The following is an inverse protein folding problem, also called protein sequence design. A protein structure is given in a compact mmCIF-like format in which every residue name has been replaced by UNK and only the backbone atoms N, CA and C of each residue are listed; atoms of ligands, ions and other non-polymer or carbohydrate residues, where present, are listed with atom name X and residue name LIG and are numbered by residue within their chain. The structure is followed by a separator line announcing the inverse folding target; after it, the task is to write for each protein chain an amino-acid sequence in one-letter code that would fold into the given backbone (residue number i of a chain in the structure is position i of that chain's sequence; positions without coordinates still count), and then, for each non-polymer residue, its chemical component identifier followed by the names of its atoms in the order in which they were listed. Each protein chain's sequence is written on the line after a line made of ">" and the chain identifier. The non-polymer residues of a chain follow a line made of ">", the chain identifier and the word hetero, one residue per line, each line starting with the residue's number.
data_IF_135537474678
#
_entry.id   IF_135537474678
#
_cell.length_a   1.000
_cell.length_b   1.000
_cell.length_c   1.000
_cell.angle_alpha   90.00
_cell.angle_beta   90.00
_cell.angle_gamma   90.00
#
_symmetry.space_group_name_H-M   'P 1'
#
loop_
_entity.id
_entity.type
_entity.pdbx_description
1 polymer ?
#
# COMPACT_ATOMS: atom_id res chain seq x y z
N UNK A 1 -18.18 -8.41 -62.24
CA UNK A 1 -16.93 -6.96 -62.29
C UNK A 1 -16.60 -7.33 -60.29
N UNK A 2 -15.28 -7.46 -60.87
CA UNK A 2 -14.05 -8.16 -59.66
C UNK A 2 -13.57 -7.19 -59.15
N UNK A 3 -13.90 -6.32 -58.02
CA UNK A 3 -12.54 -6.08 -57.09
C UNK A 3 -11.50 -6.44 -56.00
N UNK A 4 -10.68 -5.87 -56.36
CA UNK A 4 -9.32 -6.46 -55.72
C UNK A 4 -9.33 -6.43 -54.26
N UNK A 5 -8.14 -7.91 -53.23
CA UNK A 5 -8.39 -7.83 -51.92
C UNK A 5 -7.34 -7.09 -51.46
N UNK A 6 -7.44 -6.04 -50.13
CA UNK A 6 -6.42 -5.57 -49.53
C UNK A 6 -5.85 -5.78 -48.46
N UNK A 7 -4.15 -5.55 -48.89
CA UNK A 7 -2.89 -5.50 -48.25
C UNK A 7 -3.31 -6.02 -46.65
N UNK A 8 -2.29 -6.60 -46.52
CA UNK A 8 -1.63 -7.22 -45.17
C UNK A 8 -0.51 -5.64 -44.81
N UNK A 9 -1.35 -5.12 -43.12
CA UNK A 9 -1.07 -4.64 -42.49
C UNK A 9 0.03 -5.22 -41.19
N UNK A 10 1.17 -5.23 -41.54
CA UNK A 10 1.97 -5.51 -40.52
C UNK A 10 2.19 -4.40 -39.11
N UNK A 11 1.28 -4.51 -38.19
CA UNK A 11 1.58 -3.68 -37.18
C UNK A 11 2.52 -4.24 -36.09
N UNK A 12 3.88 -3.56 -36.38
CA UNK A 12 5.16 -3.73 -35.27
C UNK A 12 4.48 -2.61 -34.21
N UNK A 13 3.82 -3.85 -33.17
CA UNK A 13 3.60 -3.35 -31.69
C UNK A 13 4.65 -3.43 -30.37
N UNK A 14 5.29 -2.33 -30.70
CA UNK A 14 6.84 -1.99 -29.74
C UNK A 14 6.09 -2.17 -28.60
N UNK A 15 6.83 -2.65 -27.48
CA UNK A 15 6.83 -2.76 -25.96
C UNK A 15 6.67 -1.77 -25.41
N UNK A 16 5.24 -1.83 -24.54
CA UNK A 16 5.50 -0.62 -23.78
C UNK A 16 6.54 -0.92 -22.30
N UNK A 17 6.87 0.42 -22.50
CA UNK A 17 7.60 0.54 -21.18
C UNK A 17 7.43 0.95 -19.97
N UNK A 18 6.13 0.28 -19.06
CA UNK A 18 5.93 0.45 -17.84
C UNK A 18 6.45 0.63 -16.98
N UNK A 19 7.53 1.87 -16.63
CA UNK A 19 8.59 1.54 -15.68
C UNK A 19 8.65 3.37 -15.15
N UNK A 20 7.86 4.08 -15.66
CA UNK A 20 8.42 5.95 -15.91
C UNK A 20 7.65 6.61 -14.81
N UNK A 21 6.51 5.93 -14.52
CA UNK A 21 5.49 7.24 -13.83
C UNK A 21 5.29 7.06 -12.39
N UNK A 22 5.92 6.25 -11.55
CA UNK A 22 5.98 6.36 -10.64
C UNK A 22 7.33 7.20 -9.88
N UNK A 23 8.21 7.65 -10.65
CA UNK A 23 9.30 8.01 -10.09
C UNK A 23 9.23 9.89 -10.34
N UNK A 24 8.24 10.32 -11.09
CA UNK A 24 7.91 11.42 -11.33
C UNK A 24 7.10 12.18 -9.94
N UNK A 25 6.36 11.71 -9.62
CA UNK A 25 5.55 12.29 -8.47
C UNK A 25 5.70 12.06 -7.14
N UNK A 26 6.67 11.36 -6.78
CA UNK A 26 7.15 11.53 -5.55
C UNK A 26 8.35 12.57 -5.25
N UNK A 27 8.69 12.82 -6.61
CA UNK A 27 10.11 14.13 -6.19
C UNK A 27 9.58 15.54 -6.55
N UNK A 28 8.13 15.96 -6.98
CA UNK A 28 7.59 16.73 -7.32
C UNK A 28 7.32 17.12 -5.81
N UNK A 29 6.45 16.56 -5.09
CA UNK A 29 6.13 16.99 -3.73
C UNK A 29 7.39 17.16 -2.69
N UNK A 30 8.68 16.81 -2.67
CA UNK A 30 9.87 16.79 -1.71
C UNK A 30 10.13 18.20 -2.57
N UNK A 31 10.35 18.75 -3.91
CA UNK A 31 10.50 20.04 -4.07
C UNK A 31 9.78 21.17 -3.98
N UNK A 32 8.52 20.80 -4.08
CA UNK A 32 7.57 21.93 -3.31
C UNK A 32 7.61 22.22 -1.65
N UNK A 33 7.65 21.35 -0.93
CA UNK A 33 7.76 21.10 0.59
C UNK A 33 9.30 22.23 0.78
N UNK A 34 10.36 21.71 0.06
CA UNK A 34 11.53 22.65 0.04
C UNK A 34 11.69 24.06 -0.21
N UNK A 35 10.91 24.36 -1.26
CA UNK A 35 10.42 25.86 -1.52
C UNK A 35 9.84 26.53 -0.46
N UNK A 36 8.99 25.82 0.15
CA UNK A 36 7.90 26.41 1.16
C UNK A 36 8.58 27.26 2.09
N UNK A 37 9.59 26.40 2.42
CA UNK A 37 10.51 26.17 3.75
C UNK A 37 12.21 27.06 3.53
N UNK A 38 11.78 27.60 2.07
CA UNK A 38 12.91 28.31 2.10
C UNK A 38 14.24 27.56 1.54
N UNK A 39 13.97 26.42 1.27
CA UNK A 39 15.34 25.60 1.26
C UNK A 39 15.99 25.78 -0.37
N UNK A 40 17.10 25.99 -0.21
CA UNK A 40 17.50 26.57 -1.96
C UNK A 40 17.36 25.14 -2.07
N UNK A 41 17.49 24.92 -3.47
CA UNK A 41 18.17 23.85 -4.37
C UNK A 41 18.96 23.02 -4.12
N UNK A 42 20.40 24.06 -4.15
CA UNK A 42 21.59 23.56 -3.16
C UNK A 42 22.08 23.14 -2.10
N UNK A 43 21.24 23.72 -1.21
CA UNK A 43 21.10 23.13 -0.05
C UNK A 43 20.13 21.47 0.15
N UNK A 44 19.43 20.83 -0.82
CA UNK A 44 18.41 20.05 -0.84
C UNK A 44 19.36 18.95 -1.48
N UNK A 45 20.51 19.24 -2.31
CA UNK A 45 21.86 18.37 -2.96
C UNK A 45 22.44 18.50 -2.26
N UNK A 46 23.10 19.32 -1.44
CA UNK A 46 23.77 19.32 -0.16
C UNK A 46 23.44 18.18 1.22
N UNK A 47 21.86 18.07 1.11
CA UNK A 47 21.43 17.12 2.23
C UNK A 47 21.36 15.56 1.84
N UNK A 48 20.79 15.82 0.21
CA UNK A 48 21.11 14.15 -0.53
C UNK A 48 22.02 13.60 -0.68
N UNK A 49 23.60 14.84 -0.76
CA UNK A 49 24.54 14.00 -0.65
C UNK A 49 25.07 13.64 0.73
N UNK A 50 25.25 14.26 1.44
CA UNK A 50 25.61 13.85 2.55
C UNK A 50 24.34 12.73 3.46
N UNK A 51 23.59 12.57 2.71
CA UNK A 51 22.51 10.96 2.85
C UNK A 51 23.69 9.98 1.83
N UNK A 52 24.33 10.03 1.40
CA UNK A 52 25.12 9.24 0.52
C UNK A 52 26.97 8.91 1.28
N UNK A 53 27.13 9.95 1.84
CA UNK A 53 27.86 10.07 3.04
C UNK A 53 27.93 8.72 4.12
N UNK A 54 27.20 8.42 4.81
CA UNK A 54 26.98 7.25 5.68
C UNK A 54 27.92 6.67 6.11
N UNK A 55 28.55 6.97 6.88
CA UNK A 55 30.04 6.12 7.60
C UNK A 55 29.89 5.17 7.55
N UNK A 56 30.60 3.89 6.61
CA UNK A 56 30.31 2.57 7.02
C UNK A 56 29.98 2.21 8.73
N UNK A 57 28.51 1.26 8.95
CA UNK A 57 28.26 1.18 9.64
C UNK A 57 28.77 0.29 11.05
N UNK A 58 29.08 1.24 12.17
CA UNK A 58 29.78 0.34 13.39
C UNK A 58 29.29 -1.08 13.58
N UNK A 59 30.16 -2.51 13.59
CA UNK A 59 29.89 -3.84 13.57
C UNK A 59 28.54 -3.56 14.36
N UNK A 60 28.58 -3.17 15.69
CA UNK A 60 27.63 -2.88 17.09
C UNK A 60 25.93 -2.74 15.89
N UNK A 61 26.22 -1.47 14.68
CA UNK A 61 24.72 -1.13 14.25
C UNK A 61 24.71 -2.53 13.33
N UNK A 62 25.73 -2.91 12.58
CA UNK A 62 25.27 -4.14 11.46
C UNK A 62 24.47 -5.04 12.58
N UNK A 63 24.67 -5.90 13.31
CA UNK A 63 24.43 -6.64 14.14
C UNK A 63 23.26 -6.24 14.49
N UNK A 64 22.65 -5.02 15.31
CA UNK A 64 21.54 -4.58 15.50
C UNK A 64 20.60 -4.95 14.54
N UNK A 65 21.22 -4.42 13.12
CA UNK A 65 20.02 -4.42 11.90
C UNK A 65 20.32 -6.33 11.44
N UNK A 66 21.39 -6.72 11.80
CA UNK A 66 20.89 -8.36 11.34
C UNK A 66 19.72 -8.95 12.21
N UNK A 67 19.63 -8.51 13.52
CA UNK A 67 18.47 -9.19 14.98
C UNK A 67 17.63 -8.62 14.48
N UNK A 68 16.98 -7.36 14.15
CA UNK A 68 15.57 -6.80 13.59
C UNK A 68 15.03 -7.74 12.51
N UNK A 69 16.30 -8.10 11.04
CA UNK A 69 15.67 -8.43 10.13
C UNK A 69 15.60 -9.82 9.81
N UNK A 70 16.05 -10.43 11.29
CA UNK A 70 16.23 -12.23 11.57
C UNK A 70 14.56 -12.01 12.28
N UNK A 71 14.30 -10.96 13.18
CA UNK A 71 12.81 -11.21 14.00
C UNK A 71 11.84 -10.87 12.83
N UNK A 72 11.86 -10.24 11.69
CA UNK A 72 10.74 -9.88 10.98
C UNK A 72 10.80 -10.84 10.02
N UNK A 73 11.66 -11.60 9.92
CA UNK A 73 11.71 -13.00 9.42
C UNK A 73 10.90 -14.19 10.10
N UNK A 74 11.30 -14.21 10.95
CA UNK A 74 10.72 -15.27 12.14
C UNK A 74 9.00 -15.00 12.71
N UNK A 75 8.98 -13.48 12.66
CA UNK A 75 7.62 -12.89 12.85
C UNK A 75 6.49 -12.59 11.67
N UNK A 76 7.18 -12.78 10.49
CA UNK A 76 6.25 -12.98 9.18
C UNK A 76 4.97 -13.20 9.08
N UNK A 77 4.50 -14.21 9.46
CA UNK A 77 3.31 -14.64 9.27
C UNK A 77 2.40 -14.08 10.08
N UNK A 78 3.07 -13.89 11.24
CA UNK A 78 2.01 -13.30 12.68
C UNK A 78 2.22 -11.89 12.14
N UNK A 79 2.90 -11.16 12.08
CA UNK A 79 2.67 -9.65 11.65
C UNK A 79 1.59 -9.58 10.34
N UNK A 80 2.12 -10.58 9.41
CA UNK A 80 1.23 -10.33 7.78
C UNK A 80 -0.14 -10.94 8.13
N UNK A 81 -0.81 -11.58 9.20
CA UNK A 81 -2.35 -11.73 9.76
C UNK A 81 -2.50 -10.59 10.58
N UNK A 82 -1.72 -9.99 11.51
CA UNK A 82 -2.33 -8.41 12.69
C UNK A 82 -2.61 -7.36 11.23
N UNK A 83 -1.64 -7.09 10.22
CA UNK A 83 -1.73 -6.17 9.49
C UNK A 83 -2.75 -6.95 8.25
N UNK A 84 -3.15 -7.80 7.87
CA UNK A 84 -4.39 -8.06 7.34
C UNK A 84 -5.71 -8.06 8.43
N UNK A 85 -5.75 -8.49 9.30
CA UNK A 85 -6.88 -8.65 10.66
C UNK A 85 -7.15 -6.68 10.70
N UNK A 86 -6.40 -6.39 10.87
CA UNK A 86 -6.04 -4.35 11.19
C UNK A 86 -6.69 -4.29 9.85
N UNK A 87 -6.33 -4.29 8.97
CA UNK A 87 -6.97 -3.79 7.49
C UNK A 87 -7.97 -4.26 7.28
N UNK A 88 -8.90 -5.39 7.24
CA UNK A 88 -10.20 -5.76 8.04
C UNK A 88 -11.04 -4.78 8.96
N UNK A 89 -10.33 -4.40 9.90
CA UNK A 89 -11.25 -3.74 10.91
C UNK A 89 -11.73 -2.62 10.98
N UNK A 90 -10.56 -1.92 10.06
CA UNK A 90 -10.50 -0.67 10.05
C UNK A 90 -11.24 -0.33 8.81
N UNK A 91 -11.58 -1.15 7.48
CA UNK A 91 -11.91 -0.93 6.60
C UNK A 91 -13.70 -1.10 6.55
N UNK A 92 -14.02 -2.33 7.38
CA UNK A 92 -15.37 -2.78 7.21
C UNK A 92 -16.15 -2.59 8.64
N UNK A 93 -15.45 -2.24 9.44
CA UNK A 93 -15.64 -1.88 10.95
C UNK A 93 -17.33 -0.62 10.47
N UNK A 94 -17.11 0.20 10.78
CA UNK A 94 -18.04 1.21 9.88
C UNK A 94 -19.11 0.77 8.80
N UNK A 95 -18.53 0.12 8.03
CA UNK A 95 -19.70 -0.87 7.06
C UNK A 95 -21.01 -1.70 7.74
N UNK A 96 -20.34 -2.57 8.22
CA UNK A 96 -20.70 -3.47 9.12
C UNK A 96 -21.55 -2.79 10.87
N UNK A 97 -21.29 -2.01 11.05
CA UNK A 97 -21.79 -1.06 12.11
C UNK A 97 -23.15 -0.09 11.81
N UNK A 98 -22.41 0.23 10.58
CA UNK A 98 -24.24 1.25 10.00
C UNK A 98 -25.41 0.37 10.03
N UNK A 99 -25.04 -1.43 9.27
CA UNK A 99 -25.95 -2.11 9.17
C UNK A 99 -26.79 -2.95 10.14
N UNK A 100 -25.80 -2.75 11.57
CA UNK A 100 -25.39 -3.45 12.66
C UNK A 100 -27.45 -2.83 13.64
N UNK A 101 -27.65 -1.63 13.71
CA UNK A 101 -29.06 -1.10 14.15
C UNK A 101 -29.93 -1.91 13.27
N UNK A 102 -29.87 -1.81 11.81
CA UNK A 102 -31.25 -2.51 11.73
C UNK A 102 -31.25 -4.24 11.35
N UNK A 103 -29.87 -4.59 11.25
CA UNK A 103 -29.73 -6.33 11.62
C UNK A 103 -29.91 -6.41 13.18
N UNK A 104 -29.86 -5.73 14.09
CA UNK A 104 -30.12 -6.28 15.47
C UNK A 104 -31.74 -6.20 15.92
N UNK A 105 -32.61 -5.41 15.32
CA UNK A 105 -33.59 -5.00 15.27
C UNK A 105 -34.10 -6.67 15.06
N UNK A 106 -34.12 -7.42 13.79
CA UNK A 106 -34.69 -8.75 13.39
C UNK A 106 -34.79 -9.53 14.01
N UNK A 107 -35.53 -10.65 14.50
CA UNK A 107 -36.20 -11.47 15.14
C UNK A 107 -34.68 -12.97 14.94
N UNK A 108 -34.30 -13.31 15.87
CA UNK A 108 -32.86 -14.34 15.45
C UNK A 108 -33.70 -15.34 14.43
N UNK A 109 -34.57 -15.42 14.79
CA UNK A 109 -35.11 -16.77 13.58
C UNK A 109 -35.06 -16.32 11.59
N UNK A 110 -34.84 -14.85 11.72
CA UNK A 110 -35.48 -14.28 10.78
C UNK A 110 -34.14 -13.63 10.28
N UNK A 111 -32.88 -13.63 11.12
CA UNK A 111 -31.12 -13.58 10.33
C UNK A 111 -30.61 -14.42 9.68
N UNK A 112 -30.20 -14.03 8.86
CA UNK A 112 -29.51 -14.81 7.57
C UNK A 112 -27.79 -15.21 8.22
N UNK A 113 -27.28 -16.24 7.52
CA UNK A 113 -26.03 -16.64 8.16
C UNK A 113 -25.01 -15.74 8.01
N UNK A 114 -25.06 -14.89 6.88
CA UNK A 114 -24.31 -13.38 6.95
C UNK A 114 -24.56 -12.70 8.10
N UNK A 115 -25.89 -11.99 8.21
CA UNK A 115 -26.36 -11.31 9.24
C UNK A 115 -25.41 -11.93 10.79
N UNK A 116 -25.69 -12.77 11.41
CA UNK A 116 -25.70 -13.83 11.98
C UNK A 116 -23.51 -13.63 11.80
N UNK A 117 -22.96 -13.79 11.18
CA UNK A 117 -21.83 -13.37 10.70
C UNK A 117 -21.36 -11.98 11.18
N UNK A 118 -21.80 -11.18 10.40
CA UNK A 118 -21.57 -10.02 10.94
C UNK A 118 -21.51 -9.35 12.32
N UNK A 119 -23.28 -9.88 12.70
CA UNK A 119 -23.00 -9.29 14.27
C UNK A 119 -21.93 -10.31 15.26
N UNK A 120 -21.62 -11.30 15.02
CA UNK A 120 -21.05 -12.01 15.67
C UNK A 120 -19.23 -11.45 15.64
N UNK A 121 -18.87 -10.92 14.13
CA UNK A 121 -17.59 -9.95 14.00
C UNK A 121 -17.61 -8.92 14.39
N UNK A 122 -18.11 -8.42 14.55
CA UNK A 122 -18.85 -6.92 15.14
C UNK A 122 -18.18 -6.87 16.84
N UNK A 123 -19.52 -8.30 17.57
CA UNK A 123 -19.24 -8.36 18.80
C UNK A 123 -17.42 -8.65 19.23
N UNK A 124 -17.08 -9.58 18.42
CA UNK A 124 -15.92 -10.04 18.62
C UNK A 124 -14.16 -8.34 18.51
N UNK A 125 -14.78 -7.30 17.50
CA UNK A 125 -14.32 -6.24 17.15
C UNK A 125 -14.91 -5.03 18.16
N UNK A 126 -15.63 -4.56 18.55
CA UNK A 126 -16.01 -3.36 19.29
C UNK A 126 -14.65 -2.85 19.88
#
# INVERSE_FOLDING_TARGET
>A
MTQPPGKLMDTIRRPVAAASSLHHSAGKHLVTLAQRNGVNRRCLLTLLASAAAIPEASESRKALLQDYVKRSKENKEKNDKERLDDFYKRNYKDCFGFMEGSVREKPVEELTESEKGILAWLDKNK
#
